data_IF_238029926866
#
_entry.id   IF_238029926866
#
_cell.length_a   1.000
_cell.length_b   1.000
_cell.length_c   1.000
_cell.angle_alpha   90.00
_cell.angle_beta   90.00
_cell.angle_gamma   90.00
#
_symmetry.space_group_name_H-M   'P 1'
#
loop_
_entity.id
_entity.type
_entity.pdbx_description
1 polymer ?
#
# COMPACT_ATOMS: atom_id res chain seq x y z
N UNK A 1 -50.71 -13.57 27.97
CA UNK A 1 -49.28 -13.59 28.88
C UNK A 1 -48.42 -14.78 28.64
N UNK A 2 -47.69 -14.70 27.17
CA UNK A 2 -45.98 -15.41 27.26
C UNK A 2 -45.13 -14.56 26.71
N UNK A 3 -44.21 -14.18 26.59
CA UNK A 3 -43.21 -13.28 26.93
C UNK A 3 -42.84 -13.01 25.33
N UNK A 4 -42.44 -11.94 24.91
CA UNK A 4 -42.21 -11.73 23.32
C UNK A 4 -40.51 -11.97 23.56
N UNK A 5 -40.18 -13.28 22.63
CA UNK A 5 -38.97 -12.83 22.20
C UNK A 5 -38.08 -11.54 21.52
N UNK A 6 -37.26 -10.99 22.12
CA UNK A 6 -36.58 -9.80 21.54
C UNK A 6 -35.09 -10.62 20.82
N UNK A 7 -35.44 -10.83 19.72
CA UNK A 7 -34.38 -10.81 18.64
C UNK A 7 -33.21 -10.62 18.76
N UNK A 8 -31.88 -10.30 19.63
CA UNK A 8 -31.05 -9.34 19.81
C UNK A 8 -30.50 -9.75 18.61
N UNK A 9 -30.15 -8.38 17.42
CA UNK A 9 -29.60 -8.73 16.49
C UNK A 9 -28.15 -8.50 16.86
N UNK A 10 -27.30 -9.91 16.95
CA UNK A 10 -25.92 -10.34 17.37
C UNK A 10 -25.03 -9.53 16.64
N UNK A 11 -24.90 -7.57 16.86
CA UNK A 11 -23.86 -7.08 16.15
C UNK A 11 -22.37 -7.77 16.38
N UNK A 12 -21.97 -7.70 15.11
CA UNK A 12 -20.83 -8.29 15.15
C UNK A 12 -19.83 -7.35 16.02
N UNK A 13 -19.26 -8.23 16.84
CA UNK A 13 -18.34 -7.36 18.15
C UNK A 13 -17.69 -6.41 17.51
N UNK A 14 -17.86 -5.50 18.41
CA UNK A 14 -17.06 -4.05 18.00
C UNK A 14 -15.12 -4.73 18.28
N UNK A 15 -14.50 -4.41 17.08
CA UNK A 15 -12.88 -5.13 17.58
C UNK A 15 -12.41 -3.79 18.30
N UNK A 16 -12.35 -4.54 19.61
CA UNK A 16 -12.06 -3.52 20.67
C UNK A 16 -10.93 -3.14 20.85
N UNK A 17 -10.89 -1.86 20.95
CA UNK A 17 -10.02 -0.98 21.19
C UNK A 17 -8.97 -1.34 22.29
N UNK A 18 -7.70 -2.39 21.34
CA UNK A 18 -6.62 -2.92 22.44
C UNK A 18 -6.12 -1.80 23.31
N UNK A 19 -6.37 -2.38 24.39
CA UNK A 19 -5.66 -1.21 25.36
C UNK A 19 -4.06 -0.45 24.94
N UNK A 20 -4.51 1.08 24.70
CA UNK A 20 -3.43 1.43 24.18
C UNK A 20 -2.14 1.45 24.81
N UNK A 21 -1.14 0.86 24.56
CA UNK A 21 -0.03 0.89 24.39
C UNK A 21 0.66 1.83 25.21
N UNK A 22 1.14 2.58 26.38
CA UNK A 22 1.59 3.18 27.23
C UNK A 22 2.34 4.06 26.02
N UNK A 23 1.87 5.37 26.02
CA UNK A 23 2.44 6.45 24.77
C UNK A 23 3.89 6.73 25.10
N UNK A 24 5.12 6.27 24.33
CA UNK A 24 6.42 6.74 24.76
C UNK A 24 6.35 8.13 24.90
N UNK A 25 6.67 8.65 26.15
CA UNK A 25 6.80 9.92 26.12
C UNK A 25 7.83 10.78 25.07
N UNK A 26 7.25 11.19 24.72
CA UNK A 26 7.62 12.24 23.32
C UNK A 26 7.17 11.66 21.95
N UNK A 27 6.33 11.18 21.68
CA UNK A 27 6.04 10.77 20.17
C UNK A 27 5.10 11.53 20.03
N UNK A 28 5.14 11.93 18.74
CA UNK A 28 4.77 13.68 18.14
C UNK A 28 3.01 12.93 17.49
N UNK A 29 2.07 13.06 17.95
CA UNK A 29 0.91 12.66 17.31
C UNK A 29 0.33 12.84 15.70
N UNK A 30 -0.28 12.28 15.03
CA UNK A 30 -0.58 12.68 13.77
C UNK A 30 -1.66 13.84 13.83
N UNK A 31 -1.93 14.65 13.18
CA UNK A 31 -2.67 16.29 13.12
C UNK A 31 -2.58 16.46 11.49
N UNK A 32 -3.40 16.19 10.79
CA UNK A 32 -3.71 16.70 9.48
C UNK A 32 -3.48 17.99 9.06
N UNK A 33 -3.55 19.13 9.68
CA UNK A 33 -3.49 20.18 9.55
C UNK A 33 -2.07 20.66 9.46
N UNK A 34 -1.24 20.23 10.25
CA UNK A 34 0.15 20.47 10.34
C UNK A 34 0.76 18.98 9.54
N UNK A 35 0.64 17.99 9.22
CA UNK A 35 1.69 17.06 8.56
C UNK A 35 1.49 16.47 7.08
N UNK A 36 0.08 17.35 6.80
CA UNK A 36 -0.44 17.24 5.30
C UNK A 36 0.13 18.75 4.92
N UNK A 37 0.52 18.47 3.45
CA UNK A 37 0.73 19.30 2.41
C UNK A 37 0.17 19.36 1.02
N UNK A 38 -1.26 18.78 1.53
CA UNK A 38 -1.92 18.14 -0.19
C UNK A 38 -1.72 19.01 -1.07
N UNK A 39 -1.86 18.58 -2.13
CA UNK A 39 -2.45 19.56 -3.54
C UNK A 39 -3.03 18.34 -4.67
N UNK A 40 -4.00 18.63 -6.01
CA UNK A 40 -4.00 17.53 -6.62
C UNK A 40 -2.64 17.54 -7.57
N UNK A 41 -2.32 15.77 -8.20
CA UNK A 41 -1.83 16.48 -8.84
C UNK A 41 -2.06 16.93 -10.52
N UNK A 42 -1.12 17.28 -10.68
CA UNK A 42 -1.42 18.34 -12.83
C UNK A 42 -1.60 17.41 -13.64
N UNK A 43 -1.22 16.61 -13.43
CA UNK A 43 -2.14 14.97 -14.63
C UNK A 43 -1.94 13.96 -13.82
N UNK A 44 -2.68 13.34 -14.57
CA UNK A 44 -2.68 11.51 -13.99
C UNK A 44 -2.57 10.81 -15.57
N UNK A 45 -1.70 9.87 -15.45
CA UNK A 45 -2.01 8.90 -16.69
C UNK A 45 -2.69 8.05 -16.21
N UNK A 46 -3.64 7.25 -17.30
CA UNK A 46 -4.48 6.34 -17.56
C UNK A 46 -3.66 4.53 -17.72
N UNK A 47 -4.26 3.71 -17.86
CA UNK A 47 -3.48 2.70 -18.22
C UNK A 47 -3.71 2.54 -19.90
N UNK A 48 -4.42 3.36 -20.35
CA UNK A 48 -4.84 3.80 -22.01
C UNK A 48 -3.25 4.42 -22.44
N UNK A 49 -3.47 5.44 -21.38
CA UNK A 49 -1.83 6.24 -21.98
C UNK A 49 -0.69 5.74 -21.96
N UNK A 50 -0.35 4.63 -21.05
CA UNK A 50 0.36 3.46 -21.36
C UNK A 50 0.14 2.33 -22.49
N UNK A 51 -1.28 2.55 -23.35
CA UNK A 51 -1.04 1.39 -24.22
C UNK A 51 -1.63 -0.27 -23.52
N UNK A 52 -2.06 0.05 -22.52
CA UNK A 52 -2.76 -1.25 -21.58
C UNK A 52 -4.00 -0.87 -21.45
N UNK A 53 -4.55 -1.77 -20.83
CA UNK A 53 -6.23 -2.14 -20.63
C UNK A 53 -6.37 -1.34 -19.44
N UNK A 54 -7.61 -1.12 -19.11
CA UNK A 54 -7.85 -0.62 -17.74
C UNK A 54 -8.08 -2.08 -17.03
N UNK A 55 -7.83 -1.58 -15.78
CA UNK A 55 -8.29 -2.94 -14.61
C UNK A 55 -9.31 -2.63 -13.93
N UNK A 56 -10.32 -3.88 -13.26
CA UNK A 56 -11.17 -3.25 -13.14
C UNK A 56 -11.31 -2.97 -11.65
N UNK A 57 -10.25 -2.72 -11.02
CA UNK A 57 -9.90 -1.46 -10.32
C UNK A 57 -10.34 -0.11 -10.66
N UNK A 58 -9.37 0.59 -11.66
CA UNK A 58 -9.27 1.63 -12.31
C UNK A 58 -8.74 1.84 -13.42
N UNK A 59 -8.93 2.86 -14.04
CA UNK A 59 -8.62 3.06 -15.27
C UNK A 59 -7.37 3.97 -15.22
N UNK A 60 -6.69 4.38 -13.96
CA UNK A 60 -5.56 5.12 -13.72
C UNK A 60 -4.34 4.35 -13.60
N UNK A 61 -3.75 4.96 -14.57
CA UNK A 61 -2.36 4.16 -14.33
C UNK A 61 -1.13 4.46 -13.19
N UNK A 62 -1.21 6.10 -13.21
CA UNK A 62 -0.35 6.81 -12.05
C UNK A 62 -0.41 8.08 -11.65
N UNK A 63 -0.36 8.88 -10.98
CA UNK A 63 -0.07 10.58 -10.96
C UNK A 63 1.26 10.79 -11.00
N UNK A 64 1.26 11.90 -12.06
CA UNK A 64 2.46 12.71 -11.53
C UNK A 64 2.42 12.96 -10.02
N UNK A 65 4.14 13.40 -9.77
CA UNK A 65 4.42 13.72 -8.39
C UNK A 65 3.48 14.62 -7.67
N UNK A 66 2.96 14.92 -6.93
CA UNK A 66 2.11 15.96 -6.08
C UNK A 66 2.30 16.37 -4.89
N UNK A 67 1.99 17.68 -4.13
CA UNK A 67 2.58 18.16 -2.33
C UNK A 67 1.71 17.38 -1.77
N UNK A 68 1.88 16.46 -0.56
CA UNK A 68 1.23 15.50 -0.10
C UNK A 68 1.59 15.31 1.07
N UNK A 69 2.68 15.79 1.84
CA UNK A 69 3.34 15.41 2.99
C UNK A 69 4.05 16.59 3.29
N UNK A 70 3.71 17.78 4.68
CA UNK A 70 4.71 18.97 4.80
C UNK A 70 5.80 18.27 5.54
N UNK A 71 6.45 19.39 5.38
CA UNK A 71 8.23 19.16 5.93
C UNK A 71 8.14 18.81 7.39
N UNK A 72 7.18 19.29 8.23
CA UNK A 72 6.71 18.62 9.59
C UNK A 72 6.43 17.07 9.17
N UNK A 73 5.78 16.68 8.89
CA UNK A 73 5.04 15.35 8.28
C UNK A 73 6.63 14.12 8.16
N UNK A 74 7.43 15.12 7.19
CA UNK A 74 8.50 14.38 6.80
C UNK A 74 9.60 14.45 7.81
N UNK A 75 9.71 15.45 8.77
CA UNK A 75 10.56 15.50 9.97
C UNK A 75 9.84 14.31 11.03
N UNK A 76 8.89 14.06 11.10
CA UNK A 76 8.13 12.83 11.91
C UNK A 76 7.74 11.65 11.56
N UNK A 77 8.29 11.29 10.10
CA UNK A 77 8.59 10.00 9.50
C UNK A 77 9.93 10.06 9.67
N UNK A 78 10.85 10.69 9.28
CA UNK A 78 12.33 10.30 9.35
C UNK A 78 12.49 10.11 11.11
N UNK A 79 12.09 10.48 11.99
CA UNK A 79 12.22 10.60 13.63
C UNK A 79 11.98 9.35 14.24
N UNK A 80 10.72 8.63 12.96
CA UNK A 80 10.06 7.12 13.88
C UNK A 80 11.07 6.11 12.93
N UNK A 81 11.66 6.21 11.46
CA UNK A 81 12.12 5.11 10.38
C UNK A 81 13.19 5.06 11.32
N UNK A 82 14.28 6.47 11.33
CA UNK A 82 15.81 5.68 11.80
C UNK A 82 15.84 6.12 13.69
N UNK A 83 14.75 5.67 14.60
CA UNK A 83 14.99 5.52 15.35
C UNK A 83 15.32 3.92 15.59
N UNK A 84 16.32 3.62 17.06
CA UNK A 84 17.20 2.56 17.36
C UNK A 84 16.02 1.53 17.44
N UNK A 85 14.67 1.34 17.77
CA UNK A 85 13.92 0.16 17.92
C UNK A 85 13.92 -0.08 16.30
N UNK A 86 13.57 0.93 15.76
CA UNK A 86 12.79 0.56 13.71
C UNK A 86 14.13 -0.07 13.51
N UNK A 87 15.43 0.61 13.67
CA UNK A 87 17.16 0.35 12.79
C UNK A 87 17.09 -1.29 13.31
N UNK A 88 16.94 -1.68 14.58
CA UNK A 88 17.35 -2.62 15.07
C UNK A 88 16.13 -3.90 14.76
N UNK A 89 15.03 -3.62 14.21
CA UNK A 89 13.94 -4.58 14.13
C UNK A 89 13.63 -4.52 13.09
N UNK A 90 13.53 -3.81 12.36
CA UNK A 90 12.90 -3.58 10.97
C UNK A 90 13.67 -3.65 9.71
N UNK A 91 15.00 -3.29 9.84
CA UNK A 91 16.16 -3.21 8.88
C UNK A 91 16.40 -4.52 8.26
N UNK A 92 16.48 -4.87 6.85
CA UNK A 92 16.68 -5.64 6.20
C UNK A 92 17.75 -5.39 4.78
N UNK A 93 18.85 -5.85 4.41
CA UNK A 93 19.87 -5.96 3.74
C UNK A 93 19.68 -6.62 2.74
N UNK A 94 19.13 -6.79 1.51
CA UNK A 94 18.75 -7.90 0.19
C UNK A 94 19.52 -7.95 -0.95
N UNK A 95 19.89 -6.93 -1.32
CA UNK A 95 20.60 -6.42 -2.36
C UNK A 95 21.92 -5.39 -1.93
N UNK A 96 22.86 -5.67 -2.43
CA UNK A 96 24.07 -4.13 -2.57
C UNK A 96 23.45 -2.90 -2.88
N UNK A 97 24.07 -2.12 -2.19
CA UNK A 97 23.99 -0.68 -2.34
C UNK A 97 22.60 0.22 -2.09
N UNK A 98 21.97 -0.85 -0.84
CA UNK A 98 20.61 -0.34 -0.74
C UNK A 98 20.36 -0.99 0.78
N UNK A 99 19.37 -0.76 1.35
CA UNK A 99 18.68 -1.33 2.75
C UNK A 99 16.82 -0.66 2.30
N UNK A 100 16.63 -1.77 3.07
CA UNK A 100 15.14 -2.03 3.33
C UNK A 100 14.79 -1.65 4.73
N UNK A 101 13.36 -0.93 5.13
CA UNK A 101 12.99 -0.88 6.67
C UNK A 101 11.09 -1.58 6.15
N UNK A 102 10.87 -2.70 6.99
CA UNK A 102 9.56 -2.88 7.17
C UNK A 102 9.29 -3.43 8.13
N UNK A 103 7.61 -3.57 8.49
CA UNK A 103 6.84 -3.61 9.06
C UNK A 103 7.12 -3.18 10.65
N UNK A 104 7.70 -1.67 10.63
CA UNK A 104 7.67 -1.12 11.86
C UNK A 104 6.53 -0.36 12.22
N UNK A 105 5.48 -0.39 11.98
CA UNK A 105 3.83 -0.45 12.14
C UNK A 105 3.09 -1.35 12.58
N UNK A 106 2.82 -1.57 13.39
CA UNK A 106 2.38 -0.13 14.71
C UNK A 106 3.16 0.04 15.69
N UNK A 107 3.83 -0.88 15.90
CA UNK A 107 4.77 -1.09 17.25
C UNK A 107 5.50 0.16 17.51
N UNK A 108 6.49 0.34 16.28
CA UNK A 108 7.61 0.92 16.60
C UNK A 108 7.48 2.84 16.17
N UNK A 109 6.42 2.30 15.50
CA UNK A 109 5.87 3.85 14.54
C UNK A 109 4.75 4.24 14.69
N UNK A 110 4.06 4.38 15.84
CA UNK A 110 2.68 4.78 15.82
C UNK A 110 2.44 6.27 15.50
N UNK A 111 3.35 6.90 14.91
CA UNK A 111 3.04 8.58 14.31
C UNK A 111 2.66 8.20 12.47
N UNK A 112 3.47 7.46 12.39
CA UNK A 112 3.21 6.61 11.04
C UNK A 112 1.91 5.73 10.69
N UNK A 113 1.52 4.99 12.27
CA UNK A 113 0.50 4.20 12.17
C UNK A 113 -0.82 5.11 11.73
N UNK A 114 -0.59 6.43 12.39
CA UNK A 114 -1.96 7.33 12.16
C UNK A 114 -2.47 7.89 11.36
N UNK A 115 -0.61 8.44 11.20
CA UNK A 115 -1.03 9.10 9.80
C UNK A 115 -1.71 8.04 8.37
N UNK A 116 -1.12 7.21 7.95
CA UNK A 116 -1.42 5.90 7.43
C UNK A 116 -3.03 5.46 7.08
N UNK A 117 -3.60 5.41 8.23
CA UNK A 117 -5.32 5.28 8.39
C UNK A 117 -5.74 6.33 8.85
N UNK A 118 -5.27 7.70 8.75
CA UNK A 118 -6.24 8.58 8.78
C UNK A 118 -7.18 8.86 7.65
N UNK A 119 -8.46 9.24 8.63
CA UNK A 119 -9.36 9.65 7.47
C UNK A 119 -9.04 10.31 5.95
N UNK A 120 -8.10 11.57 6.35
CA UNK A 120 -7.58 12.69 5.33
C UNK A 120 -6.80 12.00 4.84
N UNK A 121 -5.93 11.30 4.57
CA UNK A 121 -4.92 10.23 4.00
C UNK A 121 -5.48 9.29 2.93
N UNK A 122 -6.34 8.21 3.43
CA UNK A 122 -7.05 7.73 2.78
C UNK A 122 -8.17 8.47 1.42
N UNK A 123 -9.03 9.55 2.59
CA UNK A 123 -9.98 10.24 1.16
C UNK A 123 -8.56 10.44 0.07
N UNK A 124 -7.29 11.17 0.04
CA UNK A 124 -6.46 11.70 -0.68
C UNK A 124 -6.03 10.80 -1.83
N UNK A 125 -5.50 9.46 -0.89
CA UNK A 125 -5.04 8.56 -1.89
C UNK A 125 -6.30 7.62 -2.56
N UNK A 126 -7.55 7.56 -2.09
CA UNK A 126 -8.62 6.86 -2.81
C UNK A 126 -8.91 7.56 -3.81
N UNK A 127 -9.13 9.61 -3.85
CA UNK A 127 -9.50 10.32 -4.79
C UNK A 127 -9.04 9.99 -5.98
N UNK A 128 -7.73 9.90 -5.86
CA UNK A 128 -6.34 9.93 -6.82
C UNK A 128 -6.25 8.47 -7.45
N UNK A 129 -6.45 7.40 -7.24
CA UNK A 129 -6.70 6.11 -7.49
C UNK A 129 -7.94 5.53 -8.47
N UNK A 130 -9.00 6.65 -7.98
CA UNK A 130 -10.40 6.33 -8.46
C UNK A 130 -11.36 5.51 -7.85
N UNK A 131 -10.66 4.65 -6.71
CA UNK A 131 -11.18 3.44 -6.00
C UNK A 131 -11.13 3.71 -4.71
N UNK A 132 -11.91 3.31 -3.80
CA UNK A 132 -11.75 3.43 -2.09
C UNK A 132 -10.39 2.26 -1.68
N UNK A 133 -9.79 2.61 -1.53
CA UNK A 133 -8.49 2.19 -1.11
C UNK A 133 -8.17 2.36 0.98
N UNK A 134 -7.76 0.89 1.57
CA UNK A 134 -7.15 0.86 2.62
C UNK A 134 -6.23 0.44 2.44
N UNK A 135 -4.92 0.75 3.90
CA UNK A 135 -3.29 -0.15 3.48
C UNK A 135 -3.60 -1.43 3.44
N UNK A 136 -2.93 -2.11 2.54
CA UNK A 136 -3.13 -3.61 2.44
C UNK A 136 -2.68 -4.11 3.62
N UNK A 137 -1.71 -4.29 4.66
CA UNK A 137 -1.41 -4.24 5.72
C UNK A 137 -0.52 -3.77 6.82
N UNK A 138 -0.91 -3.75 7.93
CA UNK A 138 0.15 -2.64 8.33
C UNK A 138 1.65 -3.22 8.68
N UNK A 139 2.35 -3.89 8.39
CA UNK A 139 3.38 -4.44 7.91
C UNK A 139 3.78 -3.80 6.55
N UNK A 140 3.10 -3.38 5.51
CA UNK A 140 3.28 -2.59 4.62
C UNK A 140 3.24 -0.87 4.54
N UNK A 141 2.67 -0.94 5.60
CA UNK A 141 3.14 0.89 5.84
C UNK A 141 4.65 1.34 5.62
N UNK A 142 4.22 2.45 5.15
CA UNK A 142 5.79 2.84 4.91
C UNK A 142 7.19 2.34 4.93
N UNK A 143 7.03 1.48 4.04
CA UNK A 143 7.98 0.24 3.80
C UNK A 143 9.22 1.51 3.08
N UNK A 144 10.04 1.33 4.20
CA UNK A 144 11.09 2.46 3.61
C UNK A 144 12.70 1.51 2.69
N UNK A 145 12.94 2.68 1.66
CA UNK A 145 14.09 2.21 0.99
C UNK A 145 15.14 3.18 1.25
N UNK A 146 16.12 2.84 0.86
CA UNK A 146 17.46 4.03 1.51
C UNK A 146 18.60 3.35 0.23
N UNK A 147 19.01 4.33 -0.52
CA UNK A 147 20.49 3.98 -1.17
C UNK A 147 21.56 3.97 0.10
N UNK A 148 22.41 3.06 -0.52
CA UNK A 148 23.72 3.29 0.25
C UNK A 148 24.22 4.03 -0.16
N UNK A 149 25.49 5.37 0.26
CA UNK A 149 26.39 5.71 0.24
C UNK A 149 27.60 4.75 0.45
N UNK A 150 28.91 5.47 0.50
CA UNK A 150 30.52 4.96 0.55
C UNK A 150 30.41 4.49 2.20
N UNK A 151 29.74 4.77 3.19
CA UNK A 151 29.17 4.58 4.63
C UNK A 151 28.63 2.92 4.59
N UNK A 152 28.70 2.92 3.78
CA UNK A 152 27.82 0.92 3.59
C UNK A 152 26.23 1.19 4.18
N UNK A 153 25.84 -0.03 5.20
CA UNK A 153 24.86 0.13 5.97
C UNK A 153 25.16 0.50 7.35
N UNK A 154 25.83 0.21 8.26
CA UNK A 154 26.47 1.24 9.29
C UNK A 154 25.99 2.27 9.08
N UNK A 155 26.21 3.10 8.30
CA UNK A 155 26.37 4.50 8.03
C UNK A 155 24.61 5.09 7.96
N UNK A 156 23.69 4.01 7.61
CA UNK A 156 22.25 3.98 8.24
C UNK A 156 21.69 4.47 9.49
N UNK A 157 22.53 3.82 10.37
CA UNK A 157 22.07 4.37 12.14
C UNK A 157 22.27 6.09 11.86
N UNK A 158 23.42 6.56 11.28
CA UNK A 158 23.57 8.13 11.73
C UNK A 158 22.53 8.88 10.36
N UNK A 159 21.93 8.23 9.92
CA UNK A 159 20.49 9.33 8.89
C UNK A 159 20.31 10.30 10.21
N UNK A 160 20.34 11.47 9.40
CA UNK A 160 20.27 12.53 10.56
C UNK A 160 18.48 12.83 10.29
N UNK A 161 17.79 12.82 11.07
CA UNK A 161 16.49 13.58 11.10
C UNK A 161 16.08 14.48 9.69
N UNK A 162 16.45 15.91 10.22
CA UNK A 162 16.69 16.44 9.05
C UNK A 162 17.30 16.27 8.02
N UNK A 163 16.68 16.41 6.32
CA UNK A 163 17.15 15.77 5.36
C UNK A 163 18.30 16.73 4.86
N UNK A 164 19.57 15.85 4.85
CA UNK A 164 20.32 17.31 4.03
C UNK A 164 20.37 17.66 2.86
N UNK A 165 20.89 18.76 2.95
CA UNK A 165 21.12 19.13 1.22
C UNK A 165 22.32 18.90 0.12
N UNK A 166 21.87 19.12 -0.60
CA UNK A 166 23.29 18.61 -1.75
C UNK A 166 24.50 19.98 -1.64
N UNK A 167 25.37 19.74 -2.16
CA UNK A 167 26.60 20.07 -1.45
C UNK A 167 27.02 20.88 -3.26
N UNK A 168 27.23 22.81 -3.16
CA UNK A 168 27.32 23.02 -4.30
C UNK A 168 28.37 22.23 -5.30
N UNK A 169 29.31 21.50 -5.24
CA UNK A 169 29.93 20.93 -5.79
C UNK A 169 29.69 19.58 -6.65
N UNK A 170 28.39 18.92 -5.89
CA UNK A 170 27.64 18.21 -6.13
C UNK A 170 26.86 18.63 -6.99
N UNK A 171 26.28 19.39 -6.87
CA UNK A 171 25.15 20.75 -8.07
C UNK A 171 25.71 20.70 -9.40
N UNK A 172 27.29 21.34 -8.84
CA UNK A 172 28.26 21.66 -10.37
C UNK A 172 28.12 20.77 -11.16
N UNK A 173 29.10 19.46 -10.58
CA UNK A 173 29.51 18.31 -10.63
C UNK A 173 28.13 18.12 -11.84
N UNK A 174 26.82 17.46 -11.45
CA UNK A 174 25.92 17.22 -12.12
C UNK A 174 25.39 18.21 -13.37
N UNK A 175 25.87 19.30 -13.51
CA UNK A 175 25.39 20.22 -14.33
C UNK A 175 26.43 20.55 -15.57
N UNK A 176 27.21 20.05 -14.76
CA UNK A 176 28.89 20.05 -15.81
C UNK A 176 28.83 18.50 -16.91
N UNK A 177 27.70 17.26 -16.39
CA UNK A 177 27.66 16.40 -17.28
C UNK A 177 26.78 16.88 -18.24
N UNK A 178 27.23 16.60 -19.14
CA UNK A 178 26.48 16.86 -20.65
C UNK A 178 25.17 15.65 -20.25
N UNK A 179 23.68 16.29 -20.77
CA UNK A 179 23.33 15.24 -20.75
C UNK A 179 23.22 14.16 -22.40
N UNK A 180 24.25 13.36 -22.47
CA UNK A 180 24.45 12.06 -23.05
C UNK A 180 22.98 11.37 -22.81
N UNK A 181 22.85 10.66 -24.05
CA UNK A 181 21.72 9.12 -24.03
C UNK A 181 22.43 8.04 -22.85
N UNK A 182 21.95 8.91 -21.94
CA UNK A 182 21.89 7.87 -20.32
C UNK A 182 21.17 6.86 -20.36
N UNK A 183 20.97 6.11 -20.90
CA UNK A 183 20.36 4.47 -21.05
C UNK A 183 20.12 4.72 -19.56
N UNK A 184 18.60 4.78 -19.16
CA UNK A 184 17.46 4.94 -18.06
C UNK A 184 17.68 3.71 -16.93
N UNK A 185 18.15 2.99 -17.36
CA UNK A 185 18.79 2.05 -16.28
C UNK A 185 19.63 1.29 -16.80
N UNK A 186 21.03 1.35 -16.58
CA UNK A 186 21.87 0.19 -17.26
C UNK A 186 21.83 -0.81 -15.83
N UNK A 187 20.62 -2.20 -16.45
CA UNK A 187 20.37 -3.00 -15.91
C UNK A 187 21.82 -3.73 -15.63
N UNK A 188 22.67 -3.86 -16.17
CA UNK A 188 23.88 -4.58 -15.65
C UNK A 188 23.84 -3.72 -13.93
N UNK A 189 23.64 -2.44 -13.71
CA UNK A 189 23.36 -2.43 -12.05
C UNK A 189 22.04 -1.75 -11.80
N UNK A 190 21.37 -2.46 -11.65
CA UNK A 190 19.99 -1.99 -11.12
C UNK A 190 20.04 -1.85 -9.39
N UNK A 191 19.08 -0.56 -8.75
CA UNK A 191 18.63 -0.66 -7.86
C UNK A 191 17.84 -1.11 -7.45
N UNK A 192 16.78 -1.20 -8.42
CA UNK A 192 15.64 -2.11 -8.56
C UNK A 192 15.30 -2.25 -9.89
N UNK A 193 15.32 -3.57 -9.69
CA UNK A 193 15.16 -4.29 -11.24
C UNK A 193 13.57 -4.24 -11.84
N UNK A 194 13.17 -4.06 -13.04
CA UNK A 194 12.16 -4.64 -14.45
C UNK A 194 11.08 -5.64 -13.06
N UNK A 195 10.19 -4.79 -12.45
CA UNK A 195 9.21 -6.36 -11.57
C UNK A 195 7.79 -5.05 -11.88
N UNK A 196 6.91 -5.76 -11.28
CA UNK A 196 5.65 -5.58 -10.83
C UNK A 196 5.55 -5.71 -9.29
N UNK A 197 5.01 -5.05 -8.69
CA UNK A 197 4.94 -4.50 -7.20
C UNK A 197 3.62 -6.20 -6.74
N UNK A 198 3.77 -6.17 -5.32
CA UNK A 198 2.97 -7.63 -4.73
C UNK A 198 1.54 -6.57 -4.88
N UNK A 199 1.20 -5.37 -4.85
CA UNK A 199 0.07 -5.11 -4.13
C UNK A 199 -0.54 -4.10 -5.30
N UNK A 200 -1.92 -4.19 -5.47
CA UNK A 200 -2.56 -3.14 -6.42
C UNK A 200 -2.20 -1.61 -6.42
N UNK A 201 -2.05 -1.42 -5.73
CA UNK A 201 -1.41 0.69 -5.07
C UNK A 201 -0.70 0.55 -4.40
N UNK A 202 0.33 1.30 -4.88
CA UNK A 202 1.20 1.97 -4.01
C UNK A 202 1.46 3.24 -4.20
N UNK A 203 1.75 3.91 -2.94
CA UNK A 203 1.65 5.62 -2.77
C UNK A 203 3.46 5.48 -2.53
N UNK A 204 4.17 6.28 -3.13
CA UNK A 204 5.72 6.72 -2.92
C UNK A 204 5.86 8.31 -2.98
N UNK A 205 6.59 8.10 -0.93
CA UNK A 205 7.01 9.30 -1.00
C UNK A 205 8.52 9.89 -0.65
N UNK A 206 8.77 10.80 -1.12
CA UNK A 206 9.91 11.52 -1.20
C UNK A 206 10.54 11.88 0.13
N UNK A 207 11.45 11.74 1.32
CA UNK A 207 11.65 11.60 2.50
C UNK A 207 13.03 12.34 2.87
N UNK A 208 13.92 12.41 1.27
CA UNK A 208 15.02 12.86 0.46
C UNK A 208 14.61 14.41 0.24
N UNK A 209 15.94 15.71 0.48
CA UNK A 209 15.55 16.29 -0.30
C UNK A 209 16.00 16.25 -1.77
N UNK A 210 15.15 16.07 -3.04
CA UNK A 210 15.47 15.51 -4.09
C UNK A 210 15.67 17.27 -5.05
N UNK A 211 15.02 18.37 -4.89
CA UNK A 211 15.85 19.76 -5.40
C UNK A 211 16.35 19.78 -6.79
N UNK A 212 17.48 19.07 -6.62
CA UNK A 212 18.69 18.99 -7.41
C UNK A 212 19.15 17.30 -7.85
N UNK A 213 18.29 16.88 -7.60
CA UNK A 213 18.41 14.79 -7.61
C UNK A 213 18.48 14.90 -9.34
N UNK A 214 19.73 14.34 -9.81
CA UNK A 214 19.97 13.97 -11.58
C UNK A 214 19.53 11.89 -11.28
N UNK A 215 18.83 12.12 -12.04
CA UNK A 215 18.38 10.48 -11.66
C UNK A 215 17.36 10.05 -11.20
N UNK A 216 17.19 9.09 -10.31
CA UNK A 216 16.03 8.92 -9.59
C UNK A 216 14.43 8.20 -10.20
N UNK A 217 14.23 8.65 -11.09
CA UNK A 217 12.66 8.90 -11.94
C UNK A 217 12.41 7.31 -11.78
N UNK A 218 11.24 6.95 -12.29
CA UNK A 218 10.58 5.92 -12.49
C UNK A 218 10.48 5.42 -13.85
N UNK A 219 10.68 4.62 -14.53
CA UNK A 219 10.29 4.00 -15.63
C UNK A 219 9.06 2.95 -15.52
N UNK A 220 8.18 3.52 -16.55
CA UNK A 220 7.17 2.69 -16.88
C UNK A 220 7.25 1.75 -17.88
N UNK A 221 7.04 0.72 -17.95
CA UNK A 221 6.85 -0.22 -19.52
C UNK A 221 5.39 0.19 -19.96
N UNK A 222 5.14 0.34 -21.25
CA UNK A 222 4.46 0.43 -22.26
C UNK A 222 3.89 -0.80 -22.45
N UNK A 223 2.27 -0.94 -23.33
CA UNK A 223 1.59 -2.43 -23.55
C UNK A 223 2.57 -2.14 -25.34
N UNK A 224 3.28 -1.60 -25.72
CA UNK A 224 3.94 -1.67 -26.93
C UNK A 224 5.61 -1.87 -26.54
N UNK A 225 5.79 -2.43 -25.42
CA UNK A 225 7.37 -2.79 -25.02
C UNK A 225 8.35 -1.23 -25.37
N UNK A 226 8.25 -0.16 -25.15
CA UNK A 226 8.64 1.01 -25.10
C UNK A 226 8.23 1.37 -23.70
N UNK A 227 9.46 2.63 -23.53
CA UNK A 227 9.05 3.19 -21.81
C UNK A 227 8.87 4.51 -21.72
N UNK A 228 8.56 5.04 -20.79
CA UNK A 228 8.28 5.86 -20.70
C UNK A 228 9.34 6.48 -19.00
N UNK A 229 9.39 7.97 -19.22
CA UNK A 229 10.46 7.96 -17.93
C UNK A 229 8.83 9.25 -16.83
N UNK A 230 8.41 8.72 -15.87
CA UNK A 230 7.69 9.44 -14.66
C UNK A 230 8.43 10.29 -14.32
N UNK A 231 8.11 11.84 -13.83
CA UNK A 231 9.28 12.06 -12.74
C UNK A 231 9.26 11.88 -11.41
N UNK A 232 10.33 11.50 -10.72
CA UNK A 232 10.33 11.48 -9.35
C UNK A 232 9.36 12.42 -8.64
N UNK A 233 9.09 11.85 -7.28
CA UNK A 233 8.59 13.09 -6.05
C UNK A 233 9.66 13.93 -5.53
N UNK A 234 9.65 15.23 -5.16
CA UNK A 234 10.67 15.64 -4.56
C UNK A 234 10.15 15.67 -3.37
N UNK A 235 10.69 16.33 -1.93
CA UNK A 235 10.80 16.20 -0.74
C UNK A 235 9.11 16.56 -0.33
N UNK A 236 8.42 15.13 0.47
CA UNK A 236 7.09 15.41 0.39
C UNK A 236 6.36 15.30 -0.43
N UNK A 237 6.49 15.29 -1.66
CA UNK A 237 5.55 14.89 -2.14
C UNK A 237 4.90 13.49 -2.48
N UNK A 238 4.31 13.11 -2.64
CA UNK A 238 3.74 11.44 -3.45
C UNK A 238 3.47 11.41 -4.87
N UNK A 239 3.70 9.60 -5.41
CA UNK A 239 3.32 9.55 -6.74
C UNK A 239 2.31 8.39 -6.17
N UNK A 240 0.97 8.01 -6.60
CA UNK A 240 0.31 6.87 -6.54
C UNK A 240 0.35 6.04 -7.85
N UNK A 241 0.43 4.75 -7.59
CA UNK A 241 0.94 3.89 -9.13
C UNK A 241 0.13 2.59 -8.68
N UNK A 242 -0.50 2.34 -9.87
CA UNK A 242 -1.30 0.98 -10.09
C UNK A 242 -0.32 -0.37 -10.15
N UNK A 243 0.67 -0.75 -9.12
CA UNK A 243 2.43 -1.10 -9.36
C UNK A 243 2.11 -2.34 -9.85
N UNK A 244 0.66 -3.32 -9.16
CA UNK A 244 0.99 -4.45 -9.66
C UNK A 244 0.45 -4.74 -11.15
N UNK A 245 0.33 -4.11 -11.98
CA UNK A 245 -0.26 -4.10 -13.36
C UNK A 245 0.78 -3.76 -14.04
N UNK A 246 1.43 -2.61 -13.78
CA UNK A 246 2.30 -1.60 -14.59
C UNK A 246 3.98 -1.95 -14.36
N UNK A 247 4.74 -2.51 -15.13
CA UNK A 247 6.36 -3.42 -15.25
C UNK A 247 6.71 -2.21 -14.55
N UNK A 248 7.57 -1.95 -14.17
CA UNK A 248 8.71 -0.57 -13.52
C UNK A 248 9.73 -0.93 -13.27
N UNK A 249 10.59 -0.09 -12.94
CA UNK A 249 11.80 0.19 -12.29
C UNK A 249 12.58 1.93 -12.12
N UNK A 250 13.08 1.65 -11.10
CA UNK A 250 13.63 3.34 -10.71
C UNK A 250 14.98 3.38 -10.91
N UNK A 251 15.24 4.67 -11.28
CA UNK A 251 16.86 4.92 -11.59
C UNK A 251 17.64 5.31 -10.16
N UNK A 252 18.87 5.04 -10.15
CA UNK A 252 20.18 5.32 -8.74
C UNK A 252 19.56 6.52 -9.14
N UNK A 253 20.19 7.60 -7.99
CA UNK A 253 20.53 9.12 -7.56
C UNK A 253 22.01 8.88 -7.31
N UNK A 254 22.92 10.00 -8.00
CA UNK A 254 24.04 9.78 -8.23
C UNK A 254 24.63 11.26 -7.56
N UNK A 255 23.93 12.22 -7.07
CA UNK A 255 24.51 13.66 -6.87
C UNK A 255 23.85 14.19 -5.54
N UNK A 256 22.62 13.18 -5.17
CA UNK A 256 22.19 13.75 -3.26
C UNK A 256 23.37 12.85 -2.82
N UNK A 257 22.94 13.81 -1.47
CA UNK A 257 24.01 12.97 0.00
C UNK A 257 23.04 11.79 0.63
N UNK A 258 21.76 11.42 -0.15
CA UNK A 258 20.85 10.65 0.42
C UNK A 258 19.80 10.40 -0.82
N UNK A 259 18.87 9.03 -0.53
CA UNK A 259 17.44 8.93 -1.35
C UNK A 259 17.02 8.44 -0.71
N UNK A 260 15.82 8.92 -0.11
CA UNK A 260 15.27 8.26 1.11
C UNK A 260 13.82 8.18 0.51
N UNK A 261 13.29 6.89 0.16
CA UNK A 261 11.36 6.82 -0.26
C UNK A 261 10.58 5.76 0.66
N UNK A 262 9.67 6.42 1.19
CA UNK A 262 8.51 5.16 1.54
C UNK A 262 7.87 5.20 0.69
N UNK A 263 6.95 3.90 0.91
CA UNK A 263 6.07 3.18 0.34
C UNK A 263 5.22 2.89 0.53
N UNK A 264 3.75 2.82 0.64
CA UNK A 264 2.58 2.35 1.36
C UNK A 264 1.98 1.39 0.64
N UNK A 265 1.46 0.65 0.54
CA UNK A 265 0.87 -0.52 -0.29
C UNK A 265 -0.18 -0.52 -0.12
N UNK A 266 -1.30 -0.48 -1.08
CA UNK A 266 -3.09 -0.40 -0.44
C UNK A 266 -3.88 -1.26 -1.63
N UNK A 267 -4.88 -1.88 -0.98
CA UNK A 267 -6.06 -2.54 -1.45
C UNK A 267 -7.67 -2.12 -1.60
N UNK A 268 -8.22 -2.72 -2.44
CA UNK A 268 -9.53 -1.79 -2.43
C UNK A 268 -9.97 -2.29 -0.64
N UNK A 269 -11.04 -1.65 -0.45
CA UNK A 269 -11.71 -1.78 1.02
C UNK A 269 -13.36 -2.45 0.69
N UNK A 270 -13.52 -1.86 -0.93
CA UNK A 270 -14.88 -3.23 -0.83
C UNK A 270 -14.16 -4.48 -1.40
N UNK A 271 -14.92 -5.67 -0.36
CA UNK A 271 -14.11 -6.55 -0.25
C UNK A 271 -14.67 -7.61 -1.57
N UNK A 272 -15.75 -7.24 -2.60
CA UNK A 272 -16.05 -7.76 -3.52
C UNK A 272 -15.27 -7.41 -5.08
N UNK A 273 -14.43 -6.54 -4.69
CA UNK A 273 -13.42 -5.86 -5.58
C UNK A 273 -12.39 -7.00 -5.83
N UNK A 274 -11.72 -7.45 -7.07
CA UNK A 274 -10.35 -8.03 -7.64
C UNK A 274 -9.67 -7.24 -6.35
N UNK A 275 -8.77 -8.28 -5.93
CA UNK A 275 -7.52 -8.01 -4.79
C UNK A 275 -6.00 -9.64 -5.41
N UNK A 276 -5.62 -8.98 -6.20
CA UNK A 276 -4.31 -9.38 -6.58
C UNK A 276 -3.20 -9.53 -5.78
N UNK A 277 -3.43 -8.44 -4.47
CA UNK A 277 -2.59 -8.85 -3.38
C UNK A 277 -1.24 -10.13 -3.66
N UNK A 278 -0.06 -10.05 -3.61
CA UNK A 278 0.74 -11.29 -3.07
C UNK A 278 1.91 -10.81 -2.27
N UNK A 279 2.45 -11.98 -1.53
CA UNK A 279 3.61 -11.62 -0.95
C UNK A 279 4.63 -12.36 -1.58
N UNK A 280 4.64 -12.48 -2.94
CA UNK A 280 5.95 -12.67 -3.86
C UNK A 280 7.22 -11.96 -3.44
N UNK A 281 7.41 -10.60 -3.42
CA UNK A 281 8.23 -9.83 -3.41
C UNK A 281 8.73 -9.00 -2.31
N UNK A 282 7.75 -9.40 -0.85
CA UNK A 282 8.12 -8.88 0.01
C UNK A 282 8.70 -9.72 1.24
N UNK A 283 8.48 -11.52 0.61
CA UNK A 283 9.07 -12.61 1.72
C UNK A 283 9.75 -12.18 2.34
N UNK A 284 11.05 -12.02 1.55
CA UNK A 284 12.62 -11.73 1.65
C UNK A 284 13.17 -10.78 2.47
N UNK A 285 12.44 -10.01 2.79
CA UNK A 285 12.60 -8.64 3.35
C UNK A 285 11.83 -8.39 4.05
N UNK A 286 11.16 -9.25 4.98
CA UNK A 286 10.10 -9.32 5.93
C UNK A 286 10.42 -10.46 7.24
N UNK A 287 9.66 -10.23 8.34
CA UNK A 287 9.40 -11.17 9.54
C UNK A 287 8.40 -11.70 8.98
N UNK A 288 8.20 -13.50 8.62
CA UNK A 288 7.45 -13.90 8.11
C UNK A 288 6.33 -14.08 9.16
N UNK A 289 6.50 -14.51 10.18
CA UNK A 289 5.89 -14.87 11.35
C UNK A 289 4.52 -13.66 11.25
N UNK A 290 5.28 -12.55 11.03
CA UNK A 290 3.61 -11.33 11.13
C UNK A 290 3.71 -11.50 9.91
N UNK A 291 4.09 -11.25 9.20
CA UNK A 291 3.61 -10.78 7.46
C UNK A 291 2.55 -11.80 7.24
N UNK A 292 2.61 -13.60 8.05
CA UNK A 292 1.30 -14.49 7.43
C UNK A 292 0.26 -14.08 8.43
N UNK A 293 0.96 -13.30 9.60
CA UNK A 293 -0.55 -13.68 10.20
C UNK A 293 -1.28 -12.74 10.00
N UNK A 294 -0.80 -11.17 9.47
CA UNK A 294 -1.29 -10.13 8.59
C UNK A 294 -1.84 -10.43 7.52
N UNK A 295 -1.72 -11.35 6.78
CA UNK A 295 -1.71 -12.13 5.34
C UNK A 295 -3.07 -12.51 5.72
N UNK A 296 -3.15 -13.33 6.50
CA UNK A 296 -3.91 -14.58 6.82
C UNK A 296 -5.28 -14.18 7.27
N UNK A 297 -5.08 -13.07 8.53
CA UNK A 297 -6.12 -12.55 9.44
C UNK A 297 -7.21 -11.66 8.41
N UNK A 298 -6.54 -10.69 7.50
CA UNK A 298 -7.19 -9.87 6.71
C UNK A 298 -8.05 -10.27 5.04
N UNK A 299 -7.05 -11.92 4.95
CA UNK A 299 -7.63 -12.66 3.72
C UNK A 299 -9.43 -13.02 4.53
N UNK A 300 -8.79 -14.12 5.52
CA UNK A 300 -9.95 -14.92 6.22
C UNK A 300 -11.42 -13.26 6.61
N UNK A 301 -10.74 -12.03 7.09
CA UNK A 301 -11.76 -10.69 7.33
C UNK A 301 -12.60 -10.89 5.89
N UNK A 302 -11.90 -10.69 4.91
CA UNK A 302 -12.72 -10.57 3.61
C UNK A 302 -13.34 -11.45 2.99
N UNK A 303 -13.38 -13.14 3.45
CA UNK A 303 -13.90 -13.88 3.10
C UNK A 303 -15.44 -13.91 3.57
N UNK A 304 -15.06 -13.42 5.38
CA UNK A 304 -16.43 -13.51 6.19
C UNK A 304 -17.22 -12.54 5.90
N UNK A 305 -16.47 -11.11 5.52
CA UNK A 305 -17.31 -9.99 4.70
C UNK A 305 -18.12 -10.63 3.77
N UNK A 306 -17.48 -11.42 2.33
CA UNK A 306 -18.58 -11.74 1.02
C UNK A 306 -19.28 -13.16 1.42
N UNK A 307 -18.80 -13.85 2.67
CA UNK A 307 -20.28 -14.61 2.97
C UNK A 307 -21.15 -13.80 3.45
N UNK A 308 -21.29 -12.88 4.62
CA UNK A 308 -22.17 -11.87 5.41
C UNK A 308 -23.18 -11.64 3.94
N UNK A 309 -22.18 -10.62 2.82
CA UNK A 309 -22.95 -9.88 1.98
C UNK A 309 -23.79 -11.21 1.23
N UNK A 310 -23.22 -12.32 0.70
CA UNK A 310 -24.10 -13.41 -0.15
C UNK A 310 -25.51 -13.84 0.98
N UNK A 311 -25.21 -14.03 2.03
CA UNK A 311 -25.98 -14.31 2.74
C UNK A 311 -27.62 -13.15 3.32
N UNK A 312 -26.80 -12.13 3.64
CA UNK A 312 -27.88 -10.73 3.10
C UNK A 312 -28.87 -10.75 2.39
N UNK A 313 -27.81 -10.87 0.60
CA UNK A 313 -28.78 -10.93 -0.67
C UNK A 313 -29.50 -11.99 -0.24
N UNK A 314 -29.13 -13.45 0.19
CA UNK A 314 -30.15 -14.35 0.04
C UNK A 314 -31.36 -14.21 1.06
N UNK A 315 -31.44 -13.19 2.54
CA UNK A 315 -32.76 -13.27 2.94
C UNK A 315 -32.74 -12.33 2.87
N UNK A 316 -32.76 -10.93 1.94
CA UNK A 316 -33.46 -9.89 1.02
C UNK A 316 -34.28 -10.55 -0.07
N UNK A 317 -33.25 -11.36 -0.89
CA UNK A 317 -34.63 -12.48 -1.44
C UNK A 317 -35.44 -13.10 -1.18
N UNK A 318 -35.21 -13.97 -0.20
CA UNK A 318 -36.73 -14.88 0.48
C UNK A 318 -37.46 -13.87 0.53
N UNK A 319 -36.84 -12.50 1.34
CA UNK A 319 -38.16 -11.67 2.48
C UNK A 319 -39.08 -11.38 0.64
N UNK A 320 -38.27 -10.79 -0.33
CA UNK A 320 -39.40 -10.70 -1.45
C UNK A 320 -39.86 -11.72 -1.75
N UNK A 321 -39.72 -12.88 -2.12
CA UNK A 321 -40.05 -14.28 -2.53
C UNK A 321 -41.23 -14.63 -1.77
N UNK A 322 -41.27 -14.32 -0.05
CA UNK A 322 -42.23 -14.47 0.81
C UNK A 322 -43.39 -13.22 0.60
N UNK A 323 -43.28 -12.38 0.24
CA UNK A 323 -44.04 -11.05 0.20
C UNK A 323 -44.96 -11.58 -0.79
N UNK A 324 -44.41 -12.03 -2.39
CA UNK A 324 -44.75 -12.35 -3.30
C UNK A 324 -45.42 -13.28 -3.71
N UNK A 325 -45.27 -14.40 -2.70
CA UNK A 325 -46.18 -15.68 -2.87
C UNK A 325 -46.94 -16.21 -1.92
N UNK A 326 -46.98 -15.19 -0.85
CA UNK A 326 -47.92 -15.81 0.37
C UNK A 326 -48.67 -14.30 0.66
N UNK A 327 -50.16 -14.58 0.45
CA UNK A 327 -51.19 -13.46 0.97
C UNK A 327 -50.84 -12.89 2.38
N UNK A 328 -50.73 -13.49 3.04
CA UNK A 328 -50.67 -13.17 4.52
C UNK A 328 -48.95 -12.99 5.20
N UNK A 329 -47.94 -12.89 4.18
CA UNK A 329 -46.31 -12.23 4.33
C UNK A 329 -45.55 -12.78 5.10
N UNK A 330 -45.92 -13.86 5.74
CA UNK A 330 -45.31 -14.54 6.63
C UNK A 330 -44.06 -15.72 6.53
N UNK A 331 -43.12 -16.08 7.05
CA UNK A 331 -42.14 -16.56 7.04
C UNK A 331 -42.28 -17.48 7.49
N UNK A 332 -41.15 -18.73 6.66
CA UNK A 332 -42.05 -19.55 6.91
C UNK A 332 -42.31 -21.09 5.73
N UNK A 333 -42.98 -20.40 4.92
CA UNK A 333 -43.70 -21.34 3.46
C UNK A 333 -43.15 -20.06 2.52
N UNK A 334 -41.71 -20.31 2.04
CA UNK A 334 -41.69 -19.72 0.43
C UNK A 334 -41.76 -20.44 -0.42
N UNK A 335 -42.37 -20.26 -1.64
CA UNK A 335 -43.03 -20.98 -2.63
C UNK A 335 -42.16 -20.82 -3.94
N UNK A 336 -41.26 -19.99 -3.88
CA UNK A 336 -40.60 -19.20 -5.17
C UNK A 336 -39.34 -19.92 -4.56
N UNK A 337 -38.44 -19.90 -6.25
CA UNK A 337 -36.66 -20.30 -5.83
C UNK A 337 -35.97 -19.14 -5.51
N UNK A 338 -35.28 -19.51 -4.20
CA UNK A 338 -34.84 -18.24 -3.23
C UNK A 338 -33.38 -18.54 -3.26
N UNK A 339 -33.15 -19.72 -3.31
CA UNK A 339 -31.53 -20.41 -3.74
C UNK A 339 -31.20 -20.72 -5.40
N UNK A 340 -30.14 -20.41 -5.87
CA UNK A 340 -29.85 -20.47 -7.22
C UNK A 340 -28.74 -21.37 -7.10
N UNK A 341 -28.86 -22.86 -6.66
CA UNK A 341 -27.60 -23.92 -6.74
C UNK A 341 -26.40 -23.68 -7.25
N UNK A 342 -26.50 -23.11 -8.48
CA UNK A 342 -24.95 -22.93 -9.56
C UNK A 342 -24.61 -21.56 -9.22
N UNK A 343 -25.42 -20.53 -8.76
CA UNK A 343 -24.79 -19.41 -7.83
C UNK A 343 -23.97 -19.74 -6.76
N UNK A 344 -24.40 -20.58 -5.89
CA UNK A 344 -24.22 -20.66 -4.91
C UNK A 344 -22.87 -21.76 -4.93
N UNK A 345 -23.12 -22.84 -5.48
CA UNK A 345 -21.54 -23.46 -6.29
C UNK A 345 -20.12 -22.80 -6.85
N UNK A 346 -20.68 -21.63 -7.71
CA UNK A 346 -19.46 -20.84 -8.28
C UNK A 346 -19.09 -19.85 -7.15
N UNK A 347 -19.87 -19.34 -6.22
CA UNK A 347 -19.50 -18.75 -5.04
C UNK A 347 -18.46 -19.29 -4.27
N UNK A 348 -18.62 -20.77 -3.91
CA UNK A 348 -18.32 -21.98 -3.01
C UNK A 348 -16.96 -21.90 -3.76
N UNK A 349 -16.59 -21.98 -4.85
CA UNK A 349 -15.43 -22.49 -6.04
C UNK A 349 -14.67 -21.04 -6.28
N UNK A 350 -15.52 -19.79 -5.74
CA UNK A 350 -14.27 -18.75 -6.00
C UNK A 350 -13.72 -18.66 -4.34
N UNK A 351 -14.50 -19.04 -3.42
CA UNK A 351 -13.95 -19.34 -1.93
C UNK A 351 -12.96 -19.71 -1.39
N UNK A 352 -12.81 -20.96 -2.52
CA UNK A 352 -11.65 -21.85 -2.47
C UNK A 352 -10.37 -21.70 -3.10
N UNK A 353 -10.67 -20.61 -4.37
CA UNK A 353 -9.71 -20.54 -4.79
C UNK A 353 -9.03 -19.40 -4.28
N UNK A 354 -9.72 -18.76 -4.16
CA UNK A 354 -9.42 -17.45 -3.05
C UNK A 354 -8.75 -17.62 -1.14
N UNK A 355 -8.62 -18.65 -0.99
CA UNK A 355 -8.05 -19.59 0.13
C UNK A 355 -6.84 -19.98 -0.17
N UNK A 356 -6.94 -21.06 -1.27
CA UNK A 356 -5.73 -21.75 -1.96
C UNK A 356 -4.57 -20.59 -2.31
N UNK A 357 -4.86 -19.40 -2.44
CA UNK A 357 -4.16 -18.37 -3.07
C UNK A 357 -2.94 -17.92 -1.84
N UNK A 358 -4.27 -17.54 -0.63
CA UNK A 358 -4.10 -17.17 0.72
C UNK A 358 -2.81 -18.34 1.08
N UNK A 359 -2.89 -19.77 1.03
CA UNK A 359 -2.07 -20.55 1.24
C UNK A 359 -0.82 -20.73 0.41
N UNK A 360 -0.62 -20.43 -0.88
CA UNK A 360 0.19 -20.50 -2.14
C UNK A 360 1.01 -19.23 -2.16
N UNK A 361 1.12 -18.30 -1.09
CA UNK A 361 1.64 -17.19 -0.75
C UNK A 361 2.28 -17.15 0.52
N UNK A 362 1.96 -18.41 0.93
CA UNK A 362 2.86 -18.56 2.79
C UNK A 362 3.92 -19.90 2.43
N UNK A 363 5.31 -20.12 2.56
CA UNK A 363 6.21 -20.56 2.67
C UNK A 363 6.41 -21.31 4.25
N UNK A 364 6.78 -22.48 4.42
CA UNK A 364 7.05 -23.22 5.99
C UNK A 364 7.89 -22.04 6.55
N UNK A 365 7.79 -21.96 7.61
CA UNK A 365 8.69 -21.22 7.99
C UNK A 365 9.60 -21.91 9.04
N UNK A 366 10.82 -22.14 8.63
CA UNK A 366 11.87 -22.23 9.28
C UNK A 366 11.48 -24.29 8.26
N UNK A 367 12.59 -24.32 8.17
CA UNK A 367 13.06 -25.94 8.10
C UNK A 367 14.46 -25.89 7.90
#
# INVERSE_FOLDING_TARGET
MAPAAVTEVLAAPDVGKEPGQPAHKGSVRFDAAKHLAFSPPAKTLTMKDLGLEPTELSPIATTEPFPFMSYQGVLAHRHELFSKPVLDNCLFHTRPGSVQLRGMAPRYAPFIHEFWHSPEVLAIISEQAGVELVPAMDYEISHTNVQLGPGGVEAVRNTPIEPPEATPEAIARAKAEKPGQRAVTDQSKPIIEWHKDSHPWVCVVMLSDARNMVGGETELMKGDGTTIKVRGPTMGYATLLQGRYITHTAAPCENMPERITIVTSFRPKNPLLIDETTNANVRNKSHLGELYYQWSTYRLDVMAQRAQITADALRQRYAKNVADSDSEGKPGCCRAETVNVEEVKKWGENMIKYINETMYEMRPIGQ
#
